data_IF_001118139991
#
_entry.id   IF_001118139991
#
_cell.length_a   1.000
_cell.length_b   1.000
_cell.length_c   1.000
_cell.angle_alpha   90.00
_cell.angle_beta   90.00
_cell.angle_gamma   90.00
#
_symmetry.space_group_name_H-M   'P 1'
#
loop_
_entity.id
_entity.type
_entity.pdbx_description
1 polymer ?
#
# COMPACT_ATOMS: atom_id res chain seq x y z
N UNK A 1 -9.78 7.11 5.25
CA UNK A 1 -11.09 6.63 5.74
C UNK A 1 -11.01 7.91 7.10
N UNK A 2 -10.42 7.75 7.71
CA UNK A 2 -10.27 8.67 9.30
C UNK A 2 -10.68 9.97 8.78
N UNK A 3 -9.75 10.34 7.62
CA UNK A 3 -9.87 11.86 7.13
C UNK A 3 -11.02 12.03 6.77
N UNK A 4 -11.56 11.19 5.61
CA UNK A 4 -12.73 11.65 5.18
C UNK A 4 -13.85 11.85 5.99
N UNK A 5 -14.26 11.64 7.60
CA UNK A 5 -14.91 11.59 8.66
C UNK A 5 -14.60 13.09 8.92
N UNK A 6 -13.35 13.15 9.28
CA UNK A 6 -12.93 15.02 9.51
C UNK A 6 -13.32 15.40 8.81
N UNK A 7 -13.52 15.32 7.51
CA UNK A 7 -13.88 16.53 6.30
C UNK A 7 -15.02 16.55 6.29
N UNK A 8 -15.88 15.70 6.66
CA UNK A 8 -17.59 16.05 6.49
C UNK A 8 -18.07 16.23 8.55
N UNK A 9 -17.09 16.77 9.31
CA UNK A 9 -17.32 16.90 10.47
C UNK A 9 -17.39 15.88 11.37
N UNK A 10 -17.31 14.78 11.42
CA UNK A 10 -17.34 13.32 11.95
C UNK A 10 -16.25 13.07 12.78
N UNK A 11 -16.33 12.90 14.09
CA UNK A 11 -14.78 12.23 14.71
C UNK A 11 -14.81 11.17 14.75
N UNK A 12 -14.16 10.34 14.37
CA UNK A 12 -14.28 8.43 14.40
C UNK A 12 -13.70 8.35 15.46
N UNK A 13 -14.02 7.10 15.64
CA UNK A 13 -13.55 6.20 17.26
C UNK A 13 -13.22 5.52 16.19
N UNK A 14 -11.37 4.99 16.36
CA UNK A 14 -10.47 4.49 15.93
C UNK A 14 -9.91 3.06 16.50
N UNK A 15 -10.34 2.16 16.45
CA UNK A 15 -9.74 0.87 16.95
C UNK A 15 -8.39 0.17 16.28
N UNK A 16 -7.56 -0.13 17.36
CA UNK A 16 -6.23 -0.72 16.45
C UNK A 16 -5.51 -1.28 17.65
N UNK A 17 -5.37 -3.14 17.15
CA UNK A 17 -4.40 -4.06 18.13
C UNK A 17 -3.07 -2.93 18.63
N UNK A 18 -2.60 -2.36 17.70
CA UNK A 18 -0.79 -1.43 18.10
C UNK A 18 -1.62 0.03 17.67
N UNK A 19 -0.23 0.76 18.39
CA UNK A 19 -0.35 1.92 17.75
C UNK A 19 -0.28 1.93 16.59
N UNK A 20 -0.72 2.55 15.77
CA UNK A 20 -0.39 2.60 14.31
C UNK A 20 0.99 3.21 13.85
N UNK A 21 1.80 2.53 13.29
CA UNK A 21 3.53 3.33 12.65
C UNK A 21 2.77 3.34 10.87
N UNK A 22 3.92 4.28 10.99
CA UNK A 22 4.14 4.45 8.79
C UNK A 22 3.97 3.48 8.40
N UNK A 23 4.17 2.19 8.56
CA UNK A 23 4.71 1.04 7.91
C UNK A 23 5.80 0.58 7.44
N UNK A 24 5.78 -0.40 6.32
CA UNK A 24 7.29 -0.76 5.73
C UNK A 24 6.45 -1.12 4.62
N UNK A 25 7.24 -0.49 3.05
CA UNK A 25 6.81 -0.21 1.68
C UNK A 25 7.53 0.81 1.58
N UNK A 26 7.10 1.51 -0.38
CA UNK A 26 7.48 2.49 -0.43
C UNK A 26 6.41 3.65 -0.38
N UNK A 27 6.74 4.35 0.51
CA UNK A 27 5.94 5.34 0.98
C UNK A 27 5.91 6.58 0.73
N UNK A 28 4.38 7.11 -0.17
CA UNK A 28 3.86 7.92 -1.02
C UNK A 28 2.33 7.57 -1.45
N UNK A 29 1.66 8.82 -1.91
CA UNK A 29 0.42 8.96 -1.82
C UNK A 29 0.27 8.84 -3.44
N UNK A 30 -0.48 8.61 -3.69
CA UNK A 30 -0.80 8.70 -5.50
C UNK A 30 -1.68 9.61 -5.64
N UNK A 31 -2.72 10.32 -4.40
CA UNK A 31 -3.24 11.40 -4.58
C UNK A 31 -3.33 12.11 -2.86
N UNK A 32 -3.39 13.38 -2.71
CA UNK A 32 -3.21 14.18 -1.45
C UNK A 32 -4.50 14.09 -0.67
N UNK A 33 -5.86 13.35 -0.95
CA UNK A 33 -6.37 13.14 -0.35
C UNK A 33 -7.46 14.57 0.49
N UNK A 34 -7.34 15.72 -0.29
CA UNK A 34 -7.93 17.07 0.50
C UNK A 34 -6.68 17.27 1.61
N UNK A 35 -5.29 16.61 1.75
CA UNK A 35 -4.32 17.05 2.48
C UNK A 35 -3.47 18.25 1.95
N UNK A 36 -3.56 19.46 2.34
CA UNK A 36 -2.25 20.60 1.69
C UNK A 36 -0.88 19.86 1.40
N UNK A 37 -0.70 18.49 1.08
CA UNK A 37 0.82 17.96 0.58
C UNK A 37 1.34 18.59 -0.59
N UNK A 38 2.76 18.93 -1.07
CA UNK A 38 3.17 19.39 -1.91
C UNK A 38 3.32 17.90 -2.42
N UNK A 39 3.04 18.51 -4.20
CA UNK A 39 3.30 17.34 -5.02
C UNK A 39 5.04 17.06 -5.55
N UNK A 40 5.76 15.52 -5.14
CA UNK A 40 6.79 15.12 -5.57
C UNK A 40 6.45 14.47 -7.28
N UNK A 41 7.67 14.44 -7.83
CA UNK A 41 8.05 13.59 -9.10
C UNK A 41 9.21 12.33 -8.46
N UNK A 42 8.02 11.20 -9.08
CA UNK A 42 9.15 9.54 -8.41
C UNK A 42 9.49 9.03 -10.16
N UNK A 43 11.06 8.95 -10.31
CA UNK A 43 11.48 8.58 -11.07
C UNK A 43 11.15 7.01 -11.43
N UNK A 44 11.19 6.00 -12.06
CA UNK A 44 11.07 5.02 -12.35
C UNK A 44 12.40 4.39 -13.14
N UNK A 45 12.74 3.06 -12.16
CA UNK A 45 14.22 2.78 -13.52
C UNK A 45 14.11 1.43 -13.42
N UNK A 46 14.65 0.67 -14.31
CA UNK A 46 14.75 -1.24 -14.30
C UNK A 46 16.79 -1.27 -13.88
N UNK A 47 16.46 -2.67 -12.94
CA UNK A 47 18.04 -2.74 -13.62
C UNK A 47 17.33 -4.44 -14.07
N UNK A 48 18.58 -4.80 -15.02
CA UNK A 48 18.49 -6.03 -15.86
C UNK A 48 19.99 -6.77 -15.44
N UNK A 49 19.61 -7.68 -16.71
CA UNK A 49 21.04 -8.80 -16.10
C UNK A 49 22.17 -8.20 -15.92
N UNK A 50 23.12 -9.02 -14.81
CA UNK A 50 24.22 -8.60 -14.13
C UNK A 50 24.21 -6.93 -13.74
N UNK A 51 23.11 -6.75 -12.55
CA UNK A 51 23.19 -5.70 -12.18
C UNK A 51 23.41 -4.34 -12.92
N UNK A 52 23.09 -4.35 -14.47
CA UNK A 52 22.84 -2.91 -15.60
C UNK A 52 21.74 -2.44 -15.52
N UNK A 53 21.71 -1.14 -14.79
CA UNK A 53 20.85 0.23 -14.53
C UNK A 53 20.36 0.69 -15.83
N UNK A 54 19.35 0.44 -16.27
CA UNK A 54 18.59 0.98 -17.44
C UNK A 54 17.51 1.68 -17.29
N UNK A 55 17.92 3.18 -17.96
CA UNK A 55 16.71 3.84 -17.81
C UNK A 55 15.41 3.54 -18.00
N UNK A 56 14.49 4.32 -18.02
CA UNK A 56 12.97 3.66 -17.98
C UNK A 56 12.27 4.14 -19.83
N UNK A 57 13.06 5.32 -20.40
CA UNK A 57 13.04 5.40 -21.74
C UNK A 57 14.13 4.50 -23.35
N UNK A 58 15.29 3.35 -22.32
CA UNK A 58 16.06 2.19 -22.79
C UNK A 58 15.23 1.16 -22.85
N UNK A 59 14.35 0.74 -21.92
CA UNK A 59 13.72 -0.38 -21.65
C UNK A 59 12.35 -0.90 -22.46
N UNK A 60 12.34 -1.74 -23.30
CA UNK A 60 10.70 -2.45 -23.65
C UNK A 60 10.40 -2.79 -22.44
N UNK A 61 9.45 -2.25 -21.58
CA UNK A 61 8.69 -1.66 -20.09
C UNK A 61 7.69 -2.81 -20.43
N UNK A 62 7.36 -3.68 -21.40
CA UNK A 62 6.46 -4.88 -22.21
C UNK A 62 7.22 -6.03 -21.39
N UNK A 63 8.27 -6.35 -21.58
CA UNK A 63 9.22 -7.58 -21.43
C UNK A 63 9.82 -7.43 -19.61
N UNK A 64 9.89 -6.06 -19.58
CA UNK A 64 10.32 -5.70 -18.38
C UNK A 64 8.63 -6.12 -16.93
N UNK A 65 8.04 -5.44 -17.57
CA UNK A 65 6.97 -6.01 -16.50
C UNK A 65 6.48 -7.69 -16.39
N UNK A 66 6.85 -7.87 -17.69
CA UNK A 66 6.65 -9.43 -17.55
C UNK A 66 7.66 -10.22 -16.75
N UNK A 67 9.21 -10.10 -17.13
CA UNK A 67 10.23 -10.78 -16.61
C UNK A 67 9.69 -10.23 -14.93
N UNK A 68 9.31 -9.04 -14.20
CA UNK A 68 9.08 -8.78 -13.14
C UNK A 68 8.47 -9.98 -12.94
N UNK A 69 6.74 -9.50 -13.26
CA UNK A 69 5.76 -10.72 -12.77
C UNK A 69 6.12 -11.81 -12.75
N UNK A 70 7.33 -12.79 -13.57
CA UNK A 70 7.64 -14.11 -13.64
C UNK A 70 8.59 -14.11 -12.11
N UNK A 71 9.49 -12.90 -12.03
CA UNK A 71 9.78 -13.20 -10.50
C UNK A 71 9.77 -12.79 -9.31
N UNK A 72 8.82 -12.43 -9.44
CA UNK A 72 7.98 -12.03 -7.99
C UNK A 72 6.78 -13.23 -7.89
N UNK A 73 6.85 -13.79 -9.06
CA UNK A 73 5.29 -14.76 -8.60
C UNK A 73 4.22 -13.95 -9.01
N UNK A 74 3.97 -12.91 -9.69
CA UNK A 74 2.77 -12.47 -9.44
C UNK A 74 1.53 -12.84 -10.25
N UNK A 75 0.47 -12.54 -9.85
CA UNK A 75 -0.44 -13.62 -10.71
C UNK A 75 -0.97 -12.38 -12.38
N UNK A 76 -0.39 -11.25 -11.74
CA UNK A 76 -0.84 -10.02 -13.22
C UNK A 76 0.57 -9.59 -13.66
N UNK A 77 0.89 -9.06 -14.35
CA UNK A 77 1.97 -7.84 -14.68
C UNK A 77 1.78 -6.58 -13.93
N UNK A 78 2.49 -6.11 -13.69
CA UNK A 78 2.79 -4.77 -12.91
C UNK A 78 1.91 -3.76 -13.92
N UNK A 79 1.31 -3.40 -13.97
CA UNK A 79 0.58 -2.17 -14.25
C UNK A 79 1.27 -0.67 -14.31
N UNK A 80 2.04 -0.44 -12.98
CA UNK A 80 2.83 0.81 -13.74
C UNK A 80 4.09 0.61 -13.86
N UNK A 81 4.60 -0.66 -14.54
CA UNK A 81 5.89 -0.67 -15.26
C UNK A 81 4.80 -1.08 -16.78
N UNK A 82 3.95 -1.25 -16.90
CA UNK A 82 3.64 -1.79 -18.16
C UNK A 82 2.85 -0.74 -18.65
N UNK A 83 2.79 0.64 -18.35
CA UNK A 83 2.67 1.80 -18.23
C UNK A 83 4.21 2.72 -18.82
N UNK A 84 3.86 3.22 -20.39
CA UNK A 84 4.88 4.48 -20.40
C UNK A 84 5.60 5.19 -20.16
N UNK A 85 5.08 5.60 -18.46
CA UNK A 85 5.37 6.68 -17.68
C UNK A 85 6.84 6.59 -16.83
N UNK A 86 7.81 7.55 -17.53
CA UNK A 86 8.83 7.47 -17.01
C UNK A 86 9.17 8.01 -15.14
N UNK A 87 7.92 9.01 -15.03
CA UNK A 87 7.51 9.60 -13.78
C UNK A 87 6.26 9.60 -13.19
N UNK A 88 6.26 9.85 -11.99
CA UNK A 88 4.77 9.30 -11.39
C UNK A 88 4.77 10.10 -10.44
N UNK A 89 3.40 11.54 -10.73
CA UNK A 89 3.34 12.67 -9.51
C UNK A 89 2.87 11.61 -8.16
N UNK A 90 3.04 12.04 -7.08
CA UNK A 90 3.06 11.46 -6.42
C UNK A 90 3.36 12.57 -4.64
N UNK A 91 2.69 12.21 -3.35
CA UNK A 91 2.88 12.62 -2.11
C UNK A 91 3.47 12.16 -1.12
N UNK A 92 4.11 12.51 -0.43
CA UNK A 92 4.68 11.95 0.63
C UNK A 92 4.36 11.81 1.86
N UNK A 93 4.19 10.74 2.36
CA UNK A 93 3.46 9.62 3.23
C UNK A 93 3.78 10.11 4.85
N UNK A 94 5.10 10.09 4.76
CA UNK A 94 5.20 11.06 6.24
C UNK A 94 4.53 11.79 6.28
N UNK A 95 4.35 12.78 5.72
CA UNK A 95 3.37 13.98 6.03
C UNK A 95 2.21 14.44 6.06
N UNK A 96 1.47 13.38 5.08
CA UNK A 96 0.64 13.02 5.36
C UNK A 96 0.09 12.18 6.92
N UNK A 97 0.87 11.36 7.12
CA UNK A 97 0.73 10.34 8.76
C UNK A 97 0.56 11.64 9.58
N UNK A 98 2.28 12.82 9.45
CA UNK A 98 2.03 13.83 10.48
C UNK A 98 0.77 14.35 10.76
N UNK A 99 0.20 14.73 9.95
CA UNK A 99 -0.92 15.59 9.80
C UNK A 99 -1.95 14.74 10.55
N UNK A 100 -2.15 13.29 10.41
CA UNK A 100 -3.35 12.53 11.05
C UNK A 100 -2.75 11.72 12.47
N UNK A 101 -1.73 12.21 13.37
CA UNK A 101 -1.25 11.70 14.41
C UNK A 101 -2.26 12.40 15.08
N UNK A 102 -2.89 13.49 15.36
CA UNK A 102 -3.58 14.01 16.13
C UNK A 102 -4.60 13.20 16.65
N UNK A 103 -4.88 11.98 16.02
CA UNK A 103 -6.06 11.62 15.98
C UNK A 103 -6.14 10.49 16.98
N UNK A 104 -7.08 10.54 18.24
CA UNK A 104 -7.44 9.54 19.28
C UNK A 104 -7.56 8.11 18.61
N UNK A 105 -6.48 7.34 18.99
CA UNK A 105 -6.93 5.85 18.70
C UNK A 105 -7.01 5.38 19.88
N UNK A 106 -7.41 3.96 20.20
CA UNK A 106 -7.76 3.10 21.33
C UNK A 106 -7.35 1.79 20.89
N UNK A 107 -6.14 1.55 21.50
CA UNK A 107 -5.91 -0.26 21.47
C UNK A 107 -6.82 -0.91 22.09
N UNK A 108 -7.34 -1.52 20.90
CA UNK A 108 -8.10 -2.82 21.52
C UNK A 108 -8.42 -3.93 19.64
N UNK A 109 -8.20 -5.13 20.06
CA UNK A 109 -8.43 -6.21 18.98
C UNK A 109 -9.95 -6.24 18.85
N UNK A 110 -10.34 -6.23 18.05
CA UNK A 110 -11.55 -6.31 17.04
C UNK A 110 -10.96 -7.39 16.69
N UNK A 111 -12.08 -8.87 17.40
CA UNK A 111 -12.43 -10.08 17.22
C UNK A 111 -13.81 -10.16 16.19
N UNK A 112 -14.46 -11.52 15.56
CA UNK A 112 -15.27 -11.62 14.53
C UNK A 112 -16.52 -11.67 15.10
N UNK A 113 -16.49 -12.12 16.33
CA UNK A 113 -17.92 -12.17 17.25
C UNK A 113 -18.04 -10.31 17.54
N UNK A 114 -17.30 -9.35 17.49
CA UNK A 114 -17.08 -8.20 17.86
C UNK A 114 -18.35 -7.41 17.00
N UNK A 115 -18.11 -7.77 15.54
CA UNK A 115 -18.90 -7.30 14.38
C UNK A 115 -20.37 -6.60 14.60
N UNK A 116 -20.93 -8.01 14.83
CA UNK A 116 -21.97 -7.96 15.25
C UNK A 116 -22.34 -6.62 16.34
N UNK A 117 -21.82 -6.49 17.39
CA UNK A 117 -22.00 -5.52 17.85
C UNK A 117 -21.65 -4.15 18.00
N UNK A 118 -20.89 -3.78 17.34
CA UNK A 118 -19.81 -2.82 16.28
C UNK A 118 -21.15 -2.55 15.42
N UNK A 119 -21.91 -3.38 14.55
CA UNK A 119 -22.69 -2.58 13.47
C UNK A 119 -23.88 -2.43 14.38
N UNK A 120 -24.14 -2.49 15.33
CA UNK A 120 -25.55 -2.11 16.23
C UNK A 120 -25.41 -0.60 16.70
N UNK A 121 -24.30 -0.81 17.03
CA UNK A 121 -23.75 0.54 18.10
C UNK A 121 -23.32 1.83 17.25
N UNK A 122 -22.68 1.30 15.94
CA UNK A 122 -22.29 2.77 15.24
C UNK A 122 -23.01 2.62 13.92
N UNK A 123 -23.46 3.80 13.26
CA UNK A 123 -24.23 4.18 12.15
C UNK A 123 -23.18 3.58 10.79
N UNK A 124 -21.96 3.55 10.88
CA UNK A 124 -21.02 3.29 10.04
C UNK A 124 -20.10 2.64 10.58
N UNK A 125 -19.35 1.11 10.54
CA UNK A 125 -18.68 0.48 10.99
C UNK A 125 -17.52 0.63 9.48
N UNK A 126 -16.01 1.51 9.35
CA UNK A 126 -15.01 0.73 8.49
C UNK A 126 -14.30 -0.05 8.97
N UNK A 127 -14.02 -1.31 7.79
CA UNK A 127 -13.05 -2.12 8.57
C UNK A 127 -12.05 -2.13 7.62
N UNK A 128 -10.81 -2.13 7.63
CA UNK A 128 -9.51 -2.40 7.15
C UNK A 128 -8.48 -3.01 7.49
N UNK A 129 -9.04 -3.82 8.59
CA UNK A 129 -8.35 -5.10 9.08
C UNK A 129 -8.50 -6.23 7.88
N UNK A 130 -7.33 -7.23 7.80
CA UNK A 130 -7.40 -8.55 6.74
C UNK A 130 -8.83 -8.92 6.93
N UNK A 131 -9.33 -9.50 6.05
CA UNK A 131 -10.58 -10.15 5.39
C UNK A 131 -10.89 -10.97 6.29
N UNK A 132 -9.92 -12.32 6.55
CA UNK A 132 -9.99 -13.19 6.70
C UNK A 132 -9.66 -13.25 8.23
N UNK A 133 -9.64 -12.18 8.88
CA UNK A 133 -9.04 -12.26 10.19
C UNK A 133 -10.46 -11.45 10.63
N UNK A 134 -11.69 -10.83 10.13
CA UNK A 134 -12.72 -10.76 10.46
C UNK A 134 -13.80 -11.16 10.02
N UNK A 135 -13.59 -12.03 8.98
CA UNK A 135 -14.32 -13.02 8.40
C UNK A 135 -14.07 -14.58 7.73
N UNK A 136 -13.43 -15.11 8.88
CA UNK A 136 -12.69 -16.64 9.11
C UNK A 136 -13.35 -17.18 7.91
N UNK A 137 -14.31 -17.57 7.99
CA UNK A 137 -15.59 -18.48 7.09
C UNK A 137 -15.72 -18.03 6.14
N UNK A 138 -15.33 -16.84 5.80
CA UNK A 138 -15.77 -16.57 4.38
C UNK A 138 -15.49 -17.53 3.43
N UNK A 139 -15.86 -17.90 1.97
CA UNK A 139 -15.58 -18.76 1.34
C UNK A 139 -14.61 -18.10 0.41
N UNK A 140 -14.09 -16.69 0.58
CA UNK A 140 -13.43 -15.76 -0.75
C UNK A 140 -12.09 -16.58 -0.94
N UNK A 141 -11.60 -16.66 -1.39
CA UNK A 141 -10.48 -17.24 -1.91
C UNK A 141 -9.42 -15.77 -1.41
N UNK A 142 -8.48 -15.75 -0.61
CA UNK A 142 -7.57 -14.91 -0.42
C UNK A 142 -6.17 -15.16 -0.22
N UNK A 143 -5.50 -15.04 -1.54
CA UNK A 143 -4.16 -15.49 -2.29
C UNK A 143 -3.31 -13.68 -1.84
N UNK A 144 -2.34 -14.39 -1.33
CA UNK A 144 -1.40 -13.05 -1.09
C UNK A 144 0.48 -13.83 -1.38
N UNK A 145 1.02 -13.35 -1.23
CA UNK A 145 2.52 -13.53 -1.28
C UNK A 145 3.11 -13.01 0.29
N UNK A 146 4.36 -13.52 0.62
CA UNK A 146 5.34 -13.21 1.36
C UNK A 146 5.97 -12.34 1.04
N UNK A 147 6.67 -10.90 1.51
CA UNK A 147 7.78 -10.38 1.25
C UNK A 147 8.50 -10.04 2.41
N UNK A 148 9.89 -9.55 2.00
CA UNK A 148 10.49 -9.25 3.31
C UNK A 148 11.20 -7.66 2.62
N UNK A 149 11.16 -6.45 3.76
CA UNK A 149 11.54 -5.50 3.55
C UNK A 149 12.27 -5.16 4.46
N UNK A 150 13.31 -4.44 4.12
CA UNK A 150 14.85 -3.49 4.92
C UNK A 150 14.53 -2.28 4.41
N UNK A 151 14.83 -1.34 5.59
CA UNK A 151 15.16 0.24 5.21
C UNK A 151 16.83 0.48 5.21
N UNK A 152 17.11 -0.74 3.94
CA UNK A 152 18.58 -0.38 3.94
C UNK A 152 18.58 -0.40 2.08
N UNK A 153 19.64 0.15 1.45
CA UNK A 153 19.81 0.01 0.11
C UNK A 153 20.48 -1.33 -0.10
N UNK A 154 19.55 -2.30 -0.98
CA UNK A 154 20.47 -3.33 -1.89
C UNK A 154 22.06 -3.23 -2.11
N UNK A 155 22.31 -2.35 -2.08
CA UNK A 155 23.76 -1.99 -2.56
C UNK A 155 24.70 -0.90 -1.61
N UNK A 156 25.12 -1.31 -0.82
CA UNK A 156 25.66 -0.49 0.45
C UNK A 156 26.77 0.58 -0.67
N UNK A 157 27.99 -0.02 -1.68
CA UNK A 157 29.17 0.26 -2.98
C UNK A 157 29.21 -0.06 -3.90
N UNK A 158 27.89 0.42 -4.74
CA UNK A 158 27.84 0.24 -6.17
C UNK A 158 27.84 1.73 -6.92
N UNK A 159 29.25 2.01 -7.25
CA UNK A 159 29.63 3.22 -7.70
C UNK A 159 28.34 3.94 -9.37
N UNK A 160 27.42 3.12 -9.50
CA UNK A 160 26.58 3.64 -10.04
C UNK A 160 25.08 4.23 -9.87
N UNK A 161 25.28 3.84 -8.77
CA UNK A 161 23.59 4.49 -7.26
C UNK A 161 23.98 5.63 -6.48
N UNK A 162 25.13 6.00 -6.33
CA UNK A 162 25.48 7.64 -5.94
C UNK A 162 24.81 8.65 -6.62
N UNK A 163 25.10 8.51 -7.74
CA UNK A 163 24.07 9.46 -8.73
C UNK A 163 22.44 9.18 -8.80
N UNK A 164 21.47 8.50 -7.98
CA UNK A 164 20.44 7.99 -8.25
C UNK A 164 19.67 9.37 -7.93
N UNK A 165 18.27 9.71 -8.53
CA UNK A 165 17.39 10.55 -7.75
C UNK A 165 16.86 10.73 -6.37
N UNK A 166 16.60 11.73 -5.55
CA UNK A 166 16.47 11.34 -4.32
C UNK A 166 14.93 10.76 -4.27
N UNK A 167 14.15 10.95 -5.57
CA UNK A 167 13.04 10.40 -5.47
C UNK A 167 12.70 9.18 -6.47
N UNK A 168 13.15 8.07 -6.34
CA UNK A 168 12.80 7.10 -7.55
C UNK A 168 12.38 5.47 -6.59
N UNK A 169 12.23 4.69 -7.43
CA UNK A 169 11.63 3.49 -7.54
C UNK A 169 12.29 2.63 -8.81
N UNK A 170 13.26 1.55 -8.47
CA UNK A 170 13.92 0.34 -9.63
C UNK A 170 13.45 -0.71 -8.80
N UNK A 171 12.76 -1.14 -10.21
CA UNK A 171 12.66 -2.76 -10.50
C UNK A 171 13.57 -3.25 -10.70
N UNK A 172 13.84 -4.55 -10.47
CA UNK A 172 14.57 -6.01 -10.62
C UNK A 172 14.28 -6.71 -11.15
N UNK A 173 14.59 -6.64 -12.52
CA UNK A 173 13.90 -8.01 -13.01
C UNK A 173 15.20 -9.27 -13.45
N UNK A 174 16.09 -9.41 -12.90
CA UNK A 174 16.98 -10.60 -12.64
C UNK A 174 16.55 -11.58 -12.17
N UNK A 175 16.68 -12.09 -12.43
CA UNK A 175 15.75 -13.87 -11.46
C UNK A 175 16.94 -14.27 -10.59
N UNK A 176 17.80 -14.43 -10.65
CA UNK A 176 19.25 -14.56 -9.93
C UNK A 176 19.16 -13.29 -8.60
N UNK A 177 18.68 -12.47 -8.80
CA UNK A 177 19.11 -11.44 -7.95
C UNK A 177 18.04 -11.09 -6.70
N UNK A 178 18.59 -11.21 -5.37
CA UNK A 178 17.36 -11.55 -4.30
C UNK A 178 16.62 -10.88 -3.88
N UNK A 179 16.92 -9.54 -4.36
CA UNK A 179 16.07 -8.35 -4.30
C UNK A 179 15.28 -8.16 -5.59
N UNK A 180 14.12 -7.30 -5.32
CA UNK A 180 12.82 -7.20 -6.28
C UNK A 180 12.40 -5.75 -6.82
N UNK A 181 12.60 -4.48 -5.55
CA UNK A 181 12.26 -3.66 -5.70
C UNK A 181 13.35 -2.49 -4.49
N UNK A 182 13.70 -1.42 -5.07
CA UNK A 182 14.31 -0.94 -4.39
C UNK A 182 13.82 0.62 -4.53
N UNK A 183 13.60 1.17 -3.28
CA UNK A 183 13.09 2.79 -3.94
C UNK A 183 14.04 3.84 -2.34
N UNK A 184 14.07 5.15 -3.10
CA UNK A 184 14.50 5.97 -2.44
C UNK A 184 13.40 7.21 -2.64
N UNK A 185 12.44 7.24 -1.33
CA UNK A 185 11.48 8.82 -1.65
C UNK A 185 11.58 9.41 -0.16
N UNK A 186 11.58 10.71 -0.44
CA UNK A 186 12.27 11.67 0.52
C UNK A 186 13.04 11.18 1.59
N UNK A 187 14.59 10.80 0.84
CA UNK A 187 15.28 10.21 1.50
C UNK A 187 15.16 8.95 2.50
N UNK A 188 14.09 8.11 2.58
CA UNK A 188 14.00 7.04 2.95
C UNK A 188 14.38 6.27 1.83
N UNK A 189 14.71 4.79 2.26
CA UNK A 189 15.02 4.00 1.53
C UNK A 189 14.37 2.90 1.61
N UNK A 190 14.33 1.84 0.87
CA UNK A 190 13.54 0.98 1.36
C UNK A 190 14.35 -0.11 0.06
N UNK A 191 14.11 -1.50 0.62
CA UNK A 191 14.71 -2.60 -0.65
C UNK A 191 13.14 -3.71 0.22
N UNK A 192 13.18 -4.33 -0.86
CA UNK A 192 12.16 -5.76 -1.19
C UNK A 192 12.76 -6.75 -1.53
N UNK A 193 12.72 -8.24 -0.54
CA UNK A 193 12.88 -9.23 -1.01
C UNK A 193 11.91 -10.22 -0.46
N UNK A 194 11.86 -10.97 -2.18
CA UNK A 194 11.48 -12.38 -1.99
C UNK A 194 11.62 -13.49 -0.90
N UNK A 195 12.93 -13.56 -0.09
CA UNK A 195 13.18 -14.38 0.97
C UNK A 195 13.73 -13.73 2.15
N UNK A 196 13.94 -14.22 3.08
CA UNK A 196 13.96 -13.39 4.53
C UNK A 196 15.70 -12.93 4.50
N UNK A 197 16.08 -11.43 4.91
CA UNK A 197 17.37 -11.23 4.64
C UNK A 197 16.84 -10.70 6.22
N UNK A 198 18.41 -10.66 6.71
CA UNK A 198 18.18 -9.94 8.07
C UNK A 198 17.85 -8.48 8.70
N UNK A 199 17.79 -8.43 9.47
CA UNK A 199 17.03 -7.17 9.56
C UNK A 199 15.88 -6.45 8.49
N UNK A 200 15.52 -7.65 7.86
CA UNK A 200 14.43 -7.04 6.90
C UNK A 200 12.63 -7.92 8.18
N UNK A 201 12.00 -6.75 7.79
CA UNK A 201 10.53 -6.98 8.34
C UNK A 201 9.90 -8.21 7.67
N UNK A 202 8.83 -9.10 7.53
CA UNK A 202 7.80 -9.87 6.70
C UNK A 202 6.83 -8.75 6.65
N UNK A 203 6.48 -8.87 5.15
CA UNK A 203 5.32 -8.19 4.51
C UNK A 203 4.12 -9.15 4.10
N UNK A 204 3.01 -8.89 4.06
CA UNK A 204 1.85 -9.74 3.19
C UNK A 204 1.80 -8.85 2.25
N UNK A 205 1.84 -8.81 0.94
CA UNK A 205 1.44 -8.58 -0.10
C UNK A 205 -0.18 -9.23 -0.70
N UNK A 206 -1.54 -8.54 -0.92
CA UNK A 206 -2.19 -8.99 -1.89
C UNK A 206 -2.13 -8.89 -2.87
N UNK A 207 -2.51 -10.76 -2.97
CA UNK A 207 -2.75 -10.94 -4.60
C UNK A 207 -3.87 -11.18 -5.01
N UNK A 208 -3.97 -10.45 -6.48
CA UNK A 208 -5.42 -10.39 -6.73
C UNK A 208 -6.55 -9.76 -6.05
N UNK A 209 -7.86 -9.97 -6.37
CA UNK A 209 -9.14 -9.20 -5.43
C UNK A 209 -9.55 -10.73 -4.92
N UNK A 210 -10.30 -10.23 -3.56
CA UNK A 210 -11.24 -11.37 -3.58
C UNK A 210 -12.53 -11.20 -3.80
N UNK A 211 -13.56 -12.30 -3.68
CA UNK A 211 -14.87 -11.98 -4.32
C UNK A 211 -15.81 -12.16 -2.96
N UNK A 212 -15.95 -10.98 -1.71
CA UNK A 212 -16.90 -10.68 -0.69
C UNK A 212 -18.09 -10.10 -0.82
N UNK A 213 -18.75 -11.07 -0.77
CA UNK A 213 -20.74 -10.14 -0.13
C UNK A 213 -20.37 -9.57 1.52
N UNK A 214 -20.62 -8.46 1.38
CA UNK A 214 -20.96 -8.02 2.96
C UNK A 214 -22.38 -8.23 3.47
N UNK A 215 -22.95 -8.69 4.08
CA UNK A 215 -23.84 -8.63 4.61
C UNK A 215 -24.89 -7.60 5.25
N UNK A 216 -23.74 -6.82 6.31
CA UNK A 216 -23.92 -5.69 6.73
C UNK A 216 -23.85 -4.63 6.11
N UNK A 217 -25.29 -3.51 6.07
CA UNK A 217 -25.17 -2.53 5.06
C UNK A 217 -24.65 -1.68 5.61
N UNK A 218 -24.20 -1.44 6.86
CA UNK A 218 -23.69 -0.35 7.39
C UNK A 218 -22.11 -0.84 7.99
N UNK A 219 -21.66 -2.11 7.21
CA UNK A 219 -20.12 -2.13 7.14
C UNK A 219 -19.55 -1.62 5.98
N UNK A 220 -18.72 -1.00 6.16
CA UNK A 220 -17.84 -0.86 4.72
C UNK A 220 -16.23 -1.48 5.06
N UNK A 221 -15.72 -2.37 3.99
CA UNK A 221 -14.65 -2.72 3.84
C UNK A 221 -13.70 -1.80 3.01
N UNK A 222 -12.49 -1.30 3.76
CA UNK A 222 -11.41 -0.50 3.08
C UNK A 222 -10.02 -0.81 3.00
N UNK A 223 -9.00 -0.46 2.46
CA UNK A 223 -7.91 -0.86 2.10
C UNK A 223 -7.64 -1.83 1.29
N UNK A 224 -6.46 -2.32 1.00
CA UNK A 224 -6.49 -3.76 0.44
C UNK A 224 -6.17 -5.05 1.29
N UNK A 225 -6.01 -4.72 2.30
CA UNK A 225 -6.40 -6.01 3.47
C UNK A 225 -7.84 -6.03 3.54
N UNK A 226 -8.49 -5.16 4.00
CA UNK A 226 -10.27 -5.56 4.02
C UNK A 226 -10.73 -5.61 3.04
N UNK A 227 -10.53 -5.50 2.28
CA UNK A 227 -11.06 -5.65 0.69
C UNK A 227 -10.85 -6.74 -0.26
N UNK A 228 -9.14 -7.36 0.29
CA UNK A 228 -8.43 -8.71 -0.10
C UNK A 228 -8.68 -8.00 -1.66
N UNK A 229 -8.13 -6.49 -2.15
CA UNK A 229 -7.80 -6.08 -3.29
C UNK A 229 -6.23 -5.35 -3.43
N UNK A 230 -5.76 -6.44 -4.57
CA UNK A 230 -3.79 -5.75 -4.78
C UNK A 230 -4.19 -4.34 -5.26
N UNK A 231 -5.14 -4.02 -6.18
CA UNK A 231 -5.23 -2.72 -6.72
C UNK A 231 -5.67 -1.32 -5.84
N UNK A 232 -6.25 -1.99 -4.78
CA UNK A 232 -6.92 -0.97 -3.85
C UNK A 232 -5.75 0.17 -3.43
N UNK A 233 -5.96 1.22 -3.23
CA UNK A 233 -5.17 2.36 -2.68
C UNK A 233 -5.55 2.82 -1.72
N UNK A 234 -4.54 3.81 -1.33
CA UNK A 234 -4.90 4.55 -0.24
C UNK A 234 -5.95 5.23 -0.19
N UNK A 235 -5.84 6.61 -1.22
CA UNK A 235 -7.11 7.38 -2.02
C UNK A 235 -8.06 7.03 -1.67
N UNK A 236 -8.55 5.60 -2.87
CA UNK A 236 -9.63 5.23 -2.67
C UNK A 236 -10.53 4.97 -1.74
N UNK A 237 -9.69 4.70 -0.40
CA UNK A 237 -10.18 4.52 0.98
C UNK A 237 -11.11 5.62 1.16
N UNK A 238 -10.56 7.12 1.03
CA UNK A 238 -10.84 7.99 1.20
C UNK A 238 -12.15 8.38 0.45
N UNK A 239 -11.90 8.82 -0.78
CA UNK A 239 -13.17 8.50 -1.56
C UNK A 239 -14.28 7.89 -1.48
N UNK A 240 -14.15 6.19 -1.13
CA UNK A 240 -15.30 5.31 -0.45
C UNK A 240 -16.08 5.75 0.25
N UNK A 241 -14.87 6.32 1.60
CA UNK A 241 -15.70 6.61 3.09
C UNK A 241 -16.87 8.12 2.61
N UNK A 242 -16.12 8.87 1.99
CA UNK A 242 -17.02 9.91 1.32
C UNK A 242 -17.73 9.81 0.75
N UNK A 243 -18.22 8.98 -0.49
CA UNK A 243 -19.43 8.66 -1.04
C UNK A 243 -20.27 7.64 -0.12
N UNK A 244 -20.29 7.24 0.77
CA UNK A 244 -20.68 6.36 1.84
C UNK A 244 -21.18 7.07 2.76
N UNK A 245 -20.68 8.30 3.29
CA UNK A 245 -21.12 8.88 4.35
C UNK A 245 -22.13 9.86 3.93
N UNK A 246 -22.04 10.27 2.10
CA UNK A 246 -22.84 11.27 1.75
C UNK A 246 -24.21 10.50 1.14
N UNK A 247 -23.70 8.73 0.83
CA UNK A 247 -25.41 7.99 0.50
C UNK A 247 -26.15 7.99 2.01
N UNK A 248 -25.62 7.98 2.75
CA UNK A 248 -26.14 8.24 4.44
C UNK A 248 -26.57 9.13 5.09
N UNK A 249 -26.48 10.41 4.82
CA UNK A 249 -26.41 11.66 4.96
C UNK A 249 -25.90 11.80 6.04
N UNK A 250 -24.29 11.06 6.19
CA UNK A 250 -23.61 11.64 7.56
C UNK A 250 -22.99 12.65 7.44
N UNK A 251 -23.21 13.46 8.56
CA UNK A 251 -21.76 14.90 8.48
C UNK A 251 -22.80 15.91 7.30
N UNK A 252 -22.28 17.42 7.62
CA UNK A 252 -22.48 18.33 7.02
C UNK A 252 -22.03 18.11 5.62
#
# INVERSE_FOLDING_TARGET
AAKACMDKGIVPTILSVTKPNPGHGVRYLHDNCGLPLKPIEIETAFVGYGDKFMRWDKADQRAMAELYAIKTGASKTNNSIHRSVKTVTAYNWMDAWGMLQGMRITEDEVLPSDMRGLSRKFDLVINTAPLKKIYPHSKSQCSYREMYVSDCSPYPDHNGWASTPDNIIVYNVDIDAPWTRYSRVDGIEQTEYLRPVEGAHKVIKVDGKAKFYNHQDNVLLLGRYGKWDSTYMAHMAYYDTMSRLEKMGLGK
#
